data_IF_747916562250
#
_entry.id   IF_747916562250
#
_cell.length_a   1.000
_cell.length_b   1.000
_cell.length_c   1.000
_cell.angle_alpha   90.00
_cell.angle_beta   90.00
_cell.angle_gamma   90.00
#
_symmetry.space_group_name_H-M   'P 1'
#
loop_
_entity.id
_entity.type
_entity.pdbx_description
1 polymer ?
#
# COMPACT_ATOMS: atom_id res chain seq x y z
N UNK A 1 69.68 62.69 -13.88
CA UNK A 1 69.72 61.46 -14.56
C UNK A 1 69.97 59.96 -13.30
N UNK A 2 68.91 59.59 -13.97
CA UNK A 2 68.89 58.20 -13.30
C UNK A 2 67.90 57.22 -14.78
N UNK A 3 68.66 56.68 -15.13
CA UNK A 3 68.40 55.42 -16.10
C UNK A 3 67.27 54.39 -15.31
N UNK A 4 65.83 54.20 -15.67
CA UNK A 4 65.09 53.04 -15.35
C UNK A 4 65.06 51.83 -16.37
N UNK A 5 65.27 50.67 -15.87
CA UNK A 5 64.85 49.47 -17.18
C UNK A 5 63.90 48.75 -17.23
N UNK A 6 63.16 48.69 -17.70
CA UNK A 6 62.24 47.80 -18.24
C UNK A 6 62.50 46.04 -18.13
N UNK A 7 62.34 45.57 -17.46
CA UNK A 7 62.17 44.15 -17.95
C UNK A 7 60.68 43.83 -17.97
N UNK A 8 60.80 42.91 -19.75
CA UNK A 8 59.59 42.87 -20.11
C UNK A 8 59.89 41.30 -19.80
N UNK A 9 58.64 40.73 -19.10
CA UNK A 9 58.93 39.31 -19.00
C UNK A 9 57.31 38.46 -19.70
N UNK A 10 57.92 37.62 -20.71
CA UNK A 10 57.32 36.89 -21.66
C UNK A 10 56.44 35.54 -20.89
N UNK A 11 55.18 35.37 -20.60
CA UNK A 11 54.07 34.58 -20.43
C UNK A 11 54.16 33.51 -21.40
N UNK A 12 54.81 32.33 -21.31
CA UNK A 12 54.24 31.36 -22.26
C UNK A 12 53.11 30.73 -21.33
N UNK A 13 52.22 31.19 -22.41
CA UNK A 13 51.01 30.09 -21.83
C UNK A 13 50.99 29.28 -22.81
N UNK A 14 50.96 28.15 -22.03
CA UNK A 14 50.38 26.79 -22.72
C UNK A 14 49.32 25.90 -22.25
N UNK A 15 48.97 25.81 -24.03
CA UNK A 15 47.27 25.47 -24.02
C UNK A 15 47.64 24.24 -23.38
N UNK A 16 47.14 23.46 -22.75
CA UNK A 16 46.77 22.09 -22.37
C UNK A 16 45.20 21.55 -23.01
N UNK A 17 45.00 20.74 -24.35
CA UNK A 17 43.76 20.29 -24.97
C UNK A 17 43.29 19.19 -24.14
N UNK A 18 42.64 19.47 -23.42
CA UNK A 18 41.59 18.32 -22.18
C UNK A 18 40.77 17.66 -23.31
N UNK A 19 40.98 16.57 -23.37
CA UNK A 19 39.73 15.65 -24.60
C UNK A 19 38.75 15.23 -23.64
N UNK A 20 37.94 16.20 -23.69
CA UNK A 20 36.58 15.89 -23.23
C UNK A 20 36.11 14.67 -23.60
N UNK A 21 36.59 13.23 -23.12
CA UNK A 21 35.90 12.29 -23.28
C UNK A 21 34.61 12.18 -22.96
N UNK A 22 33.47 12.30 -23.97
CA UNK A 22 31.53 11.91 -23.62
C UNK A 22 31.90 10.88 -23.28
N UNK A 23 31.56 10.83 -21.83
CA UNK A 23 31.67 9.39 -21.12
C UNK A 23 29.62 9.16 -21.56
N UNK A 24 29.68 8.53 -22.11
CA UNK A 24 28.41 7.88 -22.77
C UNK A 24 27.73 7.26 -21.89
N UNK A 25 26.47 8.08 -21.04
CA UNK A 25 26.20 7.18 -19.94
C UNK A 25 25.06 5.95 -21.08
N UNK A 26 25.89 4.75 -21.03
CA UNK A 26 24.71 3.52 -21.09
C UNK A 26 23.18 3.94 -19.82
N UNK A 27 22.57 4.34 -20.80
CA UNK A 27 21.18 3.70 -20.03
C UNK A 27 20.55 2.32 -19.77
N UNK A 28 21.19 2.02 -18.41
CA UNK A 28 20.75 0.46 -18.01
C UNK A 28 19.37 0.44 -18.97
N UNK A 29 19.61 -1.14 -19.42
CA UNK A 29 18.54 -1.62 -20.39
C UNK A 29 17.53 -1.85 -19.11
N UNK A 30 15.96 -1.83 -19.77
CA UNK A 30 14.60 -1.71 -19.00
C UNK A 30 14.63 -3.07 -17.71
N UNK A 31 14.90 -3.31 -16.32
CA UNK A 31 14.83 -4.18 -16.10
C UNK A 31 13.50 -5.25 -16.19
N UNK A 32 13.84 -6.34 -17.12
CA UNK A 32 12.53 -7.33 -17.15
C UNK A 32 11.89 -7.53 -15.48
N UNK A 33 10.94 -7.86 -15.76
CA UNK A 33 9.70 -8.26 -14.78
C UNK A 33 9.05 -9.55 -14.90
N UNK A 34 9.17 -10.50 -14.14
CA UNK A 34 8.32 -11.76 -13.64
C UNK A 34 7.48 -11.53 -13.34
N UNK A 35 5.88 -12.15 -13.72
CA UNK A 35 4.46 -11.90 -12.89
C UNK A 35 4.00 -13.14 -12.50
N UNK A 36 3.95 -13.82 -11.36
CA UNK A 36 3.20 -15.08 -11.05
C UNK A 36 1.88 -14.92 -10.23
N UNK A 37 1.09 -15.92 -10.42
CA UNK A 37 -0.19 -16.30 -9.85
C UNK A 37 -0.28 -17.33 -9.02
N UNK A 38 -0.91 -17.32 -7.90
CA UNK A 38 -1.45 -18.73 -7.43
C UNK A 38 -2.65 -18.20 -6.50
N UNK A 39 -2.98 -19.53 -6.09
CA UNK A 39 -4.38 -19.61 -5.35
C UNK A 39 -4.15 -19.94 -4.22
N UNK A 40 -3.58 -19.55 -2.47
CA UNK A 40 -2.92 -19.88 -1.14
C UNK A 40 -4.91 -20.30 -0.53
N UNK A 41 -4.30 -21.59 0.23
CA UNK A 41 -5.97 -21.93 0.95
C UNK A 41 -5.88 -20.71 1.87
N UNK A 42 -7.16 -20.47 2.41
CA UNK A 42 -7.34 -19.99 3.51
C UNK A 42 -7.78 -20.83 4.77
N UNK A 43 -7.27 -20.49 5.99
CA UNK A 43 -7.83 -21.03 6.93
C UNK A 43 -9.45 -21.35 7.21
N UNK A 44 -9.93 -20.36 6.28
CA UNK A 44 -11.97 -20.70 6.06
C UNK A 44 -12.36 -21.93 4.89
N UNK A 45 -12.72 -23.03 5.80
CA UNK A 45 -13.13 -24.00 4.41
C UNK A 45 -13.40 -23.82 3.18
N UNK A 46 -13.02 -23.90 2.15
CA UNK A 46 -13.42 -24.12 0.62
C UNK A 46 -12.69 -22.18 0.14
N UNK A 47 -12.49 -21.60 0.61
CA UNK A 47 -11.72 -20.17 0.53
C UNK A 47 -10.38 -20.36 -0.10
N UNK A 48 -10.22 -19.91 -0.51
CA UNK A 48 -8.92 -19.91 -1.60
C UNK A 48 -8.23 -17.91 -1.96
N UNK A 49 -7.61 -17.98 -1.72
CA UNK A 49 -6.69 -16.63 -1.51
C UNK A 49 -5.89 -16.38 -2.80
N UNK A 50 -6.22 -15.16 -3.54
CA UNK A 50 -5.75 -14.74 -4.77
C UNK A 50 -3.98 -13.95 -4.53
N UNK A 51 -2.97 -14.28 -4.64
CA UNK A 51 -1.85 -13.88 -4.53
C UNK A 51 -1.10 -13.48 -6.17
N UNK A 52 -0.62 -12.62 -6.09
CA UNK A 52 -0.07 -12.31 -6.96
C UNK A 52 1.60 -11.84 -6.57
N UNK A 53 2.82 -12.19 -7.40
CA UNK A 53 3.92 -12.10 -7.32
C UNK A 53 5.00 -11.66 -8.25
N UNK A 54 5.59 -10.46 -8.43
CA UNK A 54 6.42 -9.96 -9.07
C UNK A 54 7.92 -9.33 -8.97
N UNK A 55 8.73 -10.03 -9.65
CA UNK A 55 10.03 -10.09 -9.55
C UNK A 55 10.94 -9.52 -10.44
N UNK A 56 12.26 -9.38 -10.31
CA UNK A 56 13.59 -9.00 -11.51
C UNK A 56 13.65 -10.06 -12.06
N UNK A 57 13.43 -10.52 -13.58
CA UNK A 57 13.94 -11.78 -14.22
C UNK A 57 15.23 -12.61 -14.20
N UNK A 58 16.27 -11.67 -13.49
CA UNK A 58 17.43 -12.02 -13.53
C UNK A 58 18.07 -12.62 -11.96
N UNK A 59 16.85 -12.41 -11.08
CA UNK A 59 17.34 -12.88 -9.50
C UNK A 59 16.14 -13.41 -8.97
N UNK A 60 16.51 -14.52 -8.73
CA UNK A 60 16.37 -15.70 -8.05
C UNK A 60 16.03 -16.14 -6.85
N UNK A 61 16.85 -15.25 -5.90
CA UNK A 61 16.81 -15.66 -4.54
C UNK A 61 16.58 -14.02 -4.05
N UNK A 62 15.96 -13.91 -2.69
CA UNK A 62 15.37 -12.96 -2.24
C UNK A 62 16.43 -13.06 -0.36
N UNK A 63 16.22 -11.98 0.25
CA UNK A 63 16.31 -12.00 1.59
C UNK A 63 15.11 -11.65 1.89
N UNK A 64 15.10 -11.01 3.56
CA UNK A 64 13.95 -10.89 4.29
C UNK A 64 13.55 -9.30 3.87
N UNK A 65 14.82 -8.27 3.79
CA UNK A 65 15.15 -7.31 3.77
C UNK A 65 14.68 -6.86 1.82
N UNK A 66 14.30 -8.05 0.98
CA UNK A 66 14.22 -7.60 -0.23
C UNK A 66 12.76 -8.44 -0.62
N UNK A 67 11.81 -9.06 0.95
CA UNK A 67 10.94 -9.75 0.59
C UNK A 67 8.87 -9.18 0.87
N UNK A 68 8.45 -8.64 0.03
CA UNK A 68 7.75 -7.80 0.85
C UNK A 68 6.18 -8.01 0.56
N UNK A 69 5.43 -8.14 1.83
CA UNK A 69 3.82 -8.83 1.25
C UNK A 69 2.90 -7.45 1.40
N UNK A 70 1.62 -7.05 0.51
CA UNK A 70 1.25 -6.03 0.71
C UNK A 70 -0.07 -6.62 1.41
N UNK A 71 -1.29 -5.88 2.25
CA UNK A 71 -2.08 -5.99 1.92
C UNK A 71 -3.30 -4.86 1.66
N UNK A 72 -4.60 -4.99 1.40
CA UNK A 72 -5.24 -3.50 1.01
C UNK A 72 -5.99 -3.31 2.08
N UNK A 73 -6.78 -2.27 1.71
CA UNK A 73 -7.80 -1.34 2.47
C UNK A 73 -9.12 -2.11 2.66
N UNK A 74 -10.19 -1.48 2.79
CA UNK A 74 -11.20 -1.78 2.58
C UNK A 74 -11.98 -1.44 1.04
N UNK A 75 -12.88 -2.28 0.60
CA UNK A 75 -13.75 -1.97 -0.29
C UNK A 75 -13.05 -2.37 -1.68
N UNK A 76 -11.39 -1.89 -1.55
CA UNK A 76 -10.97 -2.86 -3.29
C UNK A 76 -9.91 -3.19 -3.16
N UNK A 77 -9.65 -4.37 -4.31
CA UNK A 77 -8.45 -5.67 -3.81
C UNK A 77 -7.50 -5.00 -4.43
N UNK A 78 -6.07 -5.52 -3.56
CA UNK A 78 -4.99 -5.00 -3.66
C UNK A 78 -4.29 -5.05 -5.74
N UNK A 79 -4.73 -6.41 -6.17
CA UNK A 79 -4.63 -6.09 -7.61
C UNK A 79 -4.79 -5.12 -8.73
N UNK A 80 -5.43 -4.35 -8.10
CA UNK A 80 -5.79 -3.09 -9.32
C UNK A 80 -5.61 -1.66 -7.71
N UNK A 81 -5.25 -1.84 -6.42
CA UNK A 81 -4.13 -0.96 -5.91
C UNK A 81 -2.91 -0.89 -6.24
N UNK A 82 -2.20 -1.54 -5.81
CA UNK A 82 -0.90 -2.06 -6.16
C UNK A 82 -0.26 -2.42 -6.99
N UNK A 83 -0.74 -2.84 -8.26
CA UNK A 83 -0.41 -4.02 -9.11
C UNK A 83 -1.33 -2.71 -10.78
N UNK A 84 -2.14 -2.04 -10.37
CA UNK A 84 -2.69 -1.06 -11.35
C UNK A 84 -1.35 -0.48 -12.42
N UNK A 85 -1.30 -0.28 -13.47
CA UNK A 85 -0.19 -0.09 -14.26
C UNK A 85 -0.84 1.73 -14.82
N UNK A 86 -0.34 2.67 -14.14
CA UNK A 86 -0.55 4.11 -14.02
C UNK A 86 0.59 5.00 -14.98
N UNK A 87 0.70 5.34 -16.02
CA UNK A 87 1.61 6.18 -16.63
C UNK A 87 2.93 4.92 -17.03
N UNK A 88 2.53 4.00 -17.51
CA UNK A 88 3.57 3.19 -17.36
C UNK A 88 4.37 1.99 -16.74
N UNK A 89 3.52 2.35 -15.22
CA UNK A 89 4.28 1.59 -14.07
C UNK A 89 3.08 1.51 -12.61
N UNK A 90 3.33 0.28 -12.28
CA UNK A 90 2.38 0.00 -11.21
C UNK A 90 3.39 -0.04 -9.47
N UNK A 91 3.23 0.25 -8.68
CA UNK A 91 4.10 -0.28 -7.20
C UNK A 91 4.48 -0.84 -6.92
N UNK A 92 3.96 -1.93 -7.81
CA UNK A 92 4.68 -3.69 -7.86
C UNK A 92 5.79 -3.09 -8.37
N UNK A 93 5.30 -2.63 -9.91
CA UNK A 93 6.69 -2.52 -10.82
C UNK A 93 7.91 -1.56 -10.26
N UNK A 94 7.57 -0.73 -9.46
CA UNK A 94 8.27 0.36 -9.00
C UNK A 94 9.35 -0.47 -7.94
N UNK A 95 8.76 -1.00 -7.18
CA UNK A 95 9.43 -2.06 -6.29
C UNK A 95 10.48 -2.93 -6.54
N UNK A 96 9.85 -3.85 -7.47
CA UNK A 96 10.74 -5.27 -8.46
C UNK A 96 11.60 -4.52 -9.66
N UNK A 97 11.93 -3.35 -10.01
CA UNK A 97 12.38 -2.93 -10.64
C UNK A 97 13.99 -2.48 -9.97
N UNK A 98 13.47 -2.17 -8.61
CA UNK A 98 14.76 -1.41 -7.44
C UNK A 98 15.15 -2.95 -6.78
N UNK A 99 14.73 -4.53 -6.93
CA UNK A 99 15.25 -6.06 -6.96
C UNK A 99 14.59 -6.17 -5.44
N UNK A 100 13.17 -6.01 -5.41
CA UNK A 100 12.15 -6.60 -4.98
C UNK A 100 11.50 -7.51 -5.17
N UNK A 101 11.13 -8.62 -4.45
CA UNK A 101 10.85 -9.78 -4.39
C UNK A 101 9.22 -9.25 -4.25
N UNK A 102 8.02 -8.84 -4.64
CA UNK A 102 7.14 -8.18 -4.09
C UNK A 102 5.55 -8.85 -4.03
N UNK A 103 5.16 -9.14 -3.24
CA UNK A 103 3.53 -10.23 -3.36
C UNK A 103 2.30 -9.35 -2.71
N UNK A 104 1.47 -9.29 -3.12
CA UNK A 104 0.21 -8.81 -3.27
C UNK A 104 -0.92 -10.02 -2.64
N UNK A 105 -1.92 -9.48 -2.04
CA UNK A 105 -2.55 -10.77 -2.40
C UNK A 105 -3.84 -9.50 -1.88
N UNK A 106 -5.26 -9.99 -3.00
CA UNK A 106 -6.78 -9.33 -2.19
C UNK A 106 -7.41 -10.94 -1.14
N UNK A 107 -8.20 -10.26 -0.77
CA UNK A 107 -8.58 -10.68 0.70
C UNK A 107 -10.27 -11.56 0.23
N UNK A 108 -10.33 -12.58 1.41
CA UNK A 108 -11.71 -13.30 0.40
C UNK A 108 -12.62 -12.41 0.37
N UNK A 109 -13.73 -12.62 -0.58
CA UNK A 109 -14.60 -11.49 -1.21
C UNK A 109 -14.25 -10.32 -2.05
N UNK A 110 -12.88 -9.91 -2.13
CA UNK A 110 -12.46 -9.05 -2.83
C UNK A 110 -11.55 -9.82 -4.04
N UNK A 111 -11.81 -8.75 -5.33
CA UNK A 111 -10.61 -9.36 -6.57
C UNK A 111 -10.94 -10.66 -7.25
N UNK A 112 -9.84 -11.30 -7.10
CA UNK A 112 -9.56 -12.78 -7.75
C UNK A 112 -9.80 -13.81 -6.74
N UNK A 113 -9.98 -13.39 -5.33
CA UNK A 113 -10.19 -14.64 -4.36
C UNK A 113 -11.70 -14.86 -4.24
N UNK A 114 -11.54 -16.12 -3.38
CA UNK A 114 -12.61 -16.59 -3.75
C UNK A 114 -13.57 -16.02 -2.69
N UNK A 115 -15.13 -15.68 -3.26
CA UNK A 115 -16.56 -14.63 -2.76
C UNK A 115 -17.21 -16.08 -1.67
N UNK A 116 -17.55 -15.59 -0.18
CA UNK A 116 -18.06 -16.57 0.55
C UNK A 116 -19.51 -16.32 -0.38
N UNK A 117 -20.50 -17.81 -0.10
CA UNK A 117 -21.26 -17.96 -1.19
C UNK A 117 -22.81 -16.52 0.09
N UNK A 118 -22.37 -16.62 0.94
CA UNK A 118 -23.44 -15.31 0.99
C UNK A 118 -23.42 -13.96 0.48
N UNK A 119 -22.36 -13.92 -0.54
CA UNK A 119 -22.07 -12.48 -1.34
C UNK A 119 -23.11 -12.66 -2.52
N UNK A 120 -23.33 -14.05 -2.78
CA UNK A 120 -24.56 -13.99 -4.08
C UNK A 120 -25.60 -14.36 -3.66
N UNK A 121 -26.35 -14.19 -1.81
CA UNK A 121 -27.39 -13.35 -1.64
C UNK A 121 -27.65 -11.65 -1.29
N UNK A 122 -28.82 -11.42 -1.48
CA UNK A 122 -29.08 -9.94 -1.12
C UNK A 122 -28.18 -8.85 -0.13
N UNK A 123 -27.53 -8.26 -0.72
CA UNK A 123 -26.71 -7.15 0.01
C UNK A 123 -26.54 -7.60 1.31
N UNK A 124 -28.00 -6.93 2.01
CA UNK A 124 -28.59 -6.99 3.58
C UNK A 124 -28.69 -8.50 4.05
N UNK A 125 -28.64 -9.52 3.50
CA UNK A 125 -28.83 -10.86 4.06
C UNK A 125 -27.13 -11.57 4.51
N UNK A 126 -27.56 -12.58 5.84
CA UNK A 126 -26.45 -12.92 6.42
C UNK A 126 -25.34 -12.01 7.25
N UNK A 127 -24.44 -12.18 7.35
CA UNK A 127 -23.82 -11.68 8.17
C UNK A 127 -22.57 -11.09 7.45
N UNK A 128 -22.33 -9.90 8.04
CA UNK A 128 -21.07 -9.51 7.64
C UNK A 128 -19.92 -10.17 7.20
N UNK A 129 -19.17 -10.48 5.75
CA UNK A 129 -18.24 -10.76 5.13
C UNK A 129 -16.93 -10.83 5.43
N UNK A 130 -15.98 -11.43 5.89
CA UNK A 130 -13.98 -10.92 6.08
C UNK A 130 -14.02 -9.88 6.79
N UNK A 131 -14.23 -10.43 8.57
CA UNK A 131 -13.95 -9.30 9.53
C UNK A 131 -12.23 -8.52 9.38
N UNK A 132 -11.78 -8.30 10.33
CA UNK A 132 -10.76 -7.94 10.55
C UNK A 132 -9.72 -9.29 11.19
N UNK A 133 -10.59 -9.77 11.92
CA UNK A 133 -9.96 -11.32 12.73
C UNK A 133 -9.77 -12.55 11.74
N UNK A 134 -10.68 -12.49 10.84
CA UNK A 134 -10.65 -13.47 9.67
C UNK A 134 -9.29 -13.20 8.70
N UNK A 135 -9.08 -11.59 8.23
CA UNK A 135 -8.41 -10.91 7.74
C UNK A 135 -6.87 -11.39 7.69
N UNK A 136 -6.69 -11.30 9.51
CA UNK A 136 -4.97 -11.24 9.88
C UNK A 136 -4.94 -12.70 9.60
N UNK A 137 -5.81 -14.12 9.68
CA UNK A 137 -5.65 -15.50 9.80
C UNK A 137 -5.28 -15.19 7.97
N UNK A 138 -6.00 -14.93 7.35
CA UNK A 138 -5.67 -15.26 5.76
C UNK A 138 -4.13 -14.21 5.59
N UNK A 139 -4.15 -13.34 6.20
CA UNK A 139 -2.63 -12.89 5.74
C UNK A 139 -1.97 -13.80 6.30
N UNK A 140 -1.97 -13.82 7.33
CA UNK A 140 -0.96 -14.69 8.06
C UNK A 140 -0.43 -16.09 7.17
N UNK A 141 -1.78 -16.53 6.75
CA UNK A 141 -1.53 -17.88 5.89
C UNK A 141 -0.49 -17.64 4.28
N UNK A 142 -0.87 -16.27 4.14
CA UNK A 142 -0.23 -16.15 3.05
C UNK A 142 1.48 -15.71 3.11
N UNK A 143 1.61 -14.75 4.19
CA UNK A 143 2.95 -14.77 4.74
C UNK A 143 3.52 -16.01 5.26
N UNK A 144 2.72 -17.22 5.13
CA UNK A 144 3.72 -18.54 5.79
C UNK A 144 4.09 -19.50 4.76
N UNK A 145 2.70 -19.08 3.82
CA UNK A 145 3.00 -19.57 2.11
C UNK A 145 4.27 -19.01 1.07
N UNK A 146 4.60 -17.56 1.68
CA UNK A 146 5.64 -16.62 0.76
C UNK A 146 7.21 -17.36 1.58
N UNK A 147 6.90 -17.63 2.96
CA UNK A 147 8.46 -17.25 3.69
C UNK A 147 8.54 -19.23 3.73
N UNK A 148 7.34 -19.98 3.24
CA UNK A 148 7.82 -21.44 3.01
C UNK A 148 8.28 -21.86 1.33
N UNK A 149 7.88 -20.49 0.54
CA UNK A 149 8.54 -20.73 -0.60
C UNK A 149 10.10 -20.19 -0.74
N UNK A 150 9.82 -19.69 -0.38
CA UNK A 150 11.36 -18.68 -0.59
C UNK A 150 12.57 -18.92 0.80
N UNK A 151 12.27 -19.87 1.36
CA UNK A 151 13.10 -20.52 2.81
C UNK A 151 13.34 -19.54 3.56
N UNK A 152 12.41 -18.81 4.03
CA UNK A 152 13.17 -17.47 4.53
C UNK A 152 12.09 -17.65 6.41
N UNK A 153 12.42 -17.04 7.01
CA UNK A 153 12.14 -17.37 9.07
C UNK A 153 10.84 -15.29 9.10
N UNK A 154 11.20 -14.73 8.02
CA UNK A 154 10.59 -13.19 7.88
C UNK A 154 10.58 -12.50 7.09
N UNK A 155 9.75 -11.57 6.65
CA UNK A 155 9.85 -10.77 5.76
C UNK A 155 9.26 -9.42 5.79
N UNK A 156 9.35 -8.25 4.61
CA UNK A 156 8.81 -6.87 5.01
C UNK A 156 7.28 -7.13 4.88
N UNK A 157 6.38 -6.25 5.32
CA UNK A 157 4.87 -6.10 5.59
C UNK A 157 4.78 -5.11 5.35
N UNK A 158 3.51 -4.68 4.39
CA UNK A 158 2.50 -3.87 4.44
C UNK A 158 1.29 -3.56 3.82
N UNK A 159 0.27 -2.82 5.31
CA UNK A 159 -0.80 -2.87 5.08
C UNK A 159 -1.46 -0.97 4.59
N UNK A 160 -2.48 -1.29 3.60
CA UNK A 160 -2.90 0.38 3.57
C UNK A 160 -4.45 0.37 4.40
N UNK A 161 -5.17 1.67 4.61
CA UNK A 161 -6.02 1.60 5.55
C UNK A 161 -6.10 0.42 6.44
N UNK A 162 -7.37 -0.05 6.19
CA UNK A 162 -8.18 -1.39 7.16
C UNK A 162 -6.52 -2.50 7.12
N UNK A 163 -5.85 -2.25 6.01
CA UNK A 163 -4.87 -3.15 5.75
C UNK A 163 -3.74 -2.87 7.04
N UNK A 164 -3.38 -2.09 7.40
CA UNK A 164 -2.92 -1.64 8.46
C UNK A 164 -3.69 -2.36 9.87
N UNK A 165 -4.59 -2.68 10.07
CA UNK A 165 -4.93 -3.52 11.05
C UNK A 165 -5.01 -4.49 11.15
N UNK A 166 -4.73 -4.96 9.64
CA UNK A 166 -4.80 -6.55 9.72
C UNK A 166 -2.79 -6.85 9.78
N UNK A 167 -2.05 -6.25 8.86
CA UNK A 167 -0.84 -6.04 9.25
C UNK A 167 -0.25 -5.96 10.14
N UNK A 168 -0.54 -4.80 11.19
CA UNK A 168 -0.09 -4.49 12.50
C UNK A 168 -1.05 -5.68 13.61
N UNK A 169 -1.75 -6.19 13.46
CA UNK A 169 -2.60 -6.95 14.15
C UNK A 169 -1.63 -8.45 13.72
N UNK A 170 -1.15 -8.60 13.12
CA UNK A 170 -0.25 -9.87 12.36
C UNK A 170 1.53 -9.31 12.87
N UNK A 171 1.70 -8.47 12.73
CA UNK A 171 3.53 -7.68 13.51
C UNK A 171 2.98 -7.80 15.37
N UNK A 172 1.91 -7.30 15.42
CA UNK A 172 1.59 -8.04 16.92
C UNK A 172 1.66 -9.22 17.66
N UNK A 173 1.04 -10.00 16.87
CA UNK A 173 1.12 -11.52 16.86
C UNK A 173 2.08 -12.45 16.90
N UNK A 174 2.93 -12.27 15.94
CA UNK A 174 3.91 -12.83 15.39
C UNK A 174 5.05 -12.09 14.74
N UNK A 175 5.73 -11.57 15.45
CA UNK A 175 6.76 -10.69 15.53
C UNK A 175 8.15 -11.01 14.57
N UNK A 176 8.26 -12.66 15.40
CA UNK A 176 9.14 -12.83 15.12
C UNK A 176 9.28 -13.19 12.92
N UNK A 177 8.02 -12.92 12.48
CA UNK A 177 7.82 -13.22 10.94
C UNK A 177 8.18 -12.06 10.96
N UNK A 178 8.44 -10.80 11.33
CA UNK A 178 8.25 -9.16 10.58
C UNK A 178 9.26 -9.06 10.62
N UNK A 179 10.27 -8.51 9.76
CA UNK A 179 11.44 -8.25 9.49
C UNK A 179 11.13 -6.30 9.13
N UNK A 180 10.23 -5.60 8.36
CA UNK A 180 9.65 -4.37 8.62
C UNK A 180 8.61 -4.07 8.17
N UNK A 181 7.74 -3.25 9.23
CA UNK A 181 6.51 -2.96 9.33
C UNK A 181 6.00 -1.68 8.52
N UNK A 182 5.25 -1.25 7.35
CA UNK A 182 4.73 0.03 6.72
C UNK A 182 3.42 -0.26 6.98
N UNK A 183 2.43 1.14 7.74
CA UNK A 183 1.67 1.64 7.94
C UNK A 183 1.24 2.63 7.26
N UNK A 184 0.39 2.21 5.83
CA UNK A 184 0.40 3.26 5.04
C UNK A 184 -1.47 3.89 5.30
N UNK A 185 -1.66 4.92 5.36
CA UNK A 185 -3.22 5.87 5.97
C UNK A 185 -3.54 4.81 6.71
N UNK A 186 -3.12 4.96 8.21
CA UNK A 186 -3.16 3.95 9.29
C UNK A 186 -4.86 4.07 9.94
N UNK A 187 -5.45 3.26 9.74
CA UNK A 187 -6.51 3.09 11.03
C UNK A 187 -6.47 2.98 12.40
N UNK A 188 -6.82 4.01 12.98
CA UNK A 188 -6.54 3.81 14.29
C UNK A 188 -8.04 4.45 15.08
N UNK A 189 -8.16 4.86 16.77
CA UNK A 189 -9.19 5.24 17.13
C UNK A 189 -10.09 6.45 16.79
N UNK A 190 -11.46 6.24 16.14
CA UNK A 190 -12.44 7.37 15.63
C UNK A 190 -12.91 8.33 16.44
N UNK A 191 -12.67 9.57 15.95
CA UNK A 191 -13.49 10.63 17.08
C UNK A 191 -15.39 10.21 16.51
N UNK A 192 -15.72 9.87 15.22
CA UNK A 192 -16.86 9.93 14.97
C UNK A 192 -17.43 8.60 15.93
N UNK A 193 -18.94 8.58 16.33
CA UNK A 193 -19.89 7.42 16.81
C UNK A 193 -20.84 6.77 16.27
N UNK A 194 -20.43 5.39 16.91
CA UNK A 194 -21.06 4.41 15.74
C UNK A 194 -22.65 4.85 15.47
N UNK A 195 -23.03 4.50 14.38
CA UNK A 195 -24.03 4.62 13.94
C UNK A 195 -25.56 3.81 14.88
N UNK A 196 -26.68 3.86 15.23
CA UNK A 196 -27.55 3.20 15.88
C UNK A 196 -28.14 2.53 14.94
N UNK A 197 -29.63 1.83 15.49
CA UNK A 197 -30.73 1.55 15.01
C UNK A 197 -30.89 0.53 13.66
N UNK A 198 -31.51 0.91 12.45
CA UNK A 198 -31.44 0.26 11.37
C UNK A 198 -29.86 0.60 10.98
N UNK A 199 -29.67 2.21 11.01
CA UNK A 199 -28.52 2.77 10.19
C UNK A 199 -27.32 1.40 10.86
N UNK A 200 -27.40 0.69 12.27
CA UNK A 200 -26.10 -0.36 12.21
C UNK A 200 -26.40 -1.93 11.48
N UNK A 201 -27.45 -1.52 11.15
CA UNK A 201 -27.57 -3.04 10.39
C UNK A 201 -26.41 -3.34 9.39
N UNK A 202 -25.98 -4.37 9.41
CA UNK A 202 -25.01 -4.67 8.05
C UNK A 202 -25.29 -6.32 7.80
N UNK A 203 -25.24 -6.34 6.27
CA UNK A 203 -25.74 -7.79 5.96
C UNK A 203 -23.90 -8.00 5.11
N UNK A 204 -24.03 -9.05 4.48
CA UNK A 204 -22.77 -9.82 4.06
C UNK A 204 -21.76 -8.66 3.30
N UNK A 205 -22.03 -7.77 2.84
CA UNK A 205 -21.38 -6.87 1.70
C UNK A 205 -21.95 -5.40 1.37
N UNK A 206 -21.76 -4.19 0.94
CA UNK A 206 -22.28 -3.56 0.63
C UNK A 206 -21.86 -3.24 -0.87
N UNK A 207 -22.61 -2.03 -2.10
CA UNK A 207 -22.55 -1.97 -3.17
C UNK A 207 -21.88 -0.58 -3.25
N UNK A 208 -20.67 -0.61 -3.79
CA UNK A 208 -20.32 0.46 -4.31
C UNK A 208 -19.98 1.29 -5.66
N UNK A 209 -20.78 2.15 -6.00
CA UNK A 209 -20.35 2.93 -7.52
C UNK A 209 -19.29 3.51 -7.86
N UNK A 210 -19.22 3.32 -8.97
CA UNK A 210 -17.95 4.45 -9.91
C UNK A 210 -17.96 6.03 -9.22
N UNK A 211 -19.55 6.37 -8.97
CA UNK A 211 -19.85 7.93 -8.48
C UNK A 211 -19.49 8.10 -7.02
N UNK A 212 -19.72 7.43 -5.78
CA UNK A 212 -19.27 7.06 -4.67
C UNK A 212 -17.34 6.89 -4.59
N UNK A 213 -17.56 5.93 -5.28
CA UNK A 213 -15.83 5.49 -4.72
C UNK A 213 -14.89 7.53 -5.57
N UNK A 214 -15.83 7.96 -6.58
CA UNK A 214 -14.99 9.20 -7.24
C UNK A 214 -15.43 10.02 -6.41
N UNK A 215 -16.60 10.33 -5.57
CA UNK A 215 -16.78 11.67 -4.53
C UNK A 215 -15.59 11.51 -3.43
N UNK A 216 -15.95 9.55 -2.47
CA UNK A 216 -14.41 9.70 -1.67
C UNK A 216 -13.22 9.73 -2.42
N UNK A 217 -12.77 10.05 -3.27
CA UNK A 217 -11.37 9.88 -3.78
C UNK A 217 -11.40 11.90 -3.75
N UNK A 218 -12.16 12.59 -3.97
CA UNK A 218 -12.02 13.97 -3.74
C UNK A 218 -12.56 14.41 -2.21
N UNK A 219 -12.83 13.25 -1.22
CA UNK A 219 -12.91 13.70 0.24
C UNK A 219 -12.04 14.50 0.63
N UNK A 220 -11.95 15.82 1.42
CA UNK A 220 -10.91 16.58 2.02
C UNK A 220 -9.87 17.33 1.60
N UNK A 221 -10.36 17.68 -0.45
CA UNK A 221 -9.80 18.38 -1.06
C UNK A 221 -9.71 19.81 -1.27
N UNK A 222 -9.06 20.83 -0.74
CA UNK A 222 -9.44 22.07 -1.68
C UNK A 222 -9.95 22.05 -3.01
N UNK A 223 -11.02 23.23 -3.30
CA UNK A 223 -11.94 22.91 -4.70
C UNK A 223 -10.94 23.34 -6.09
N UNK A 224 -9.83 24.39 -5.38
CA UNK A 224 -8.75 24.74 -6.58
C UNK A 224 -7.95 23.75 -6.79
N UNK A 225 -7.99 22.65 -6.05
CA UNK A 225 -6.85 21.64 -6.28
C UNK A 225 -7.08 20.40 -6.66
N UNK A 226 -8.79 20.17 -6.92
CA UNK A 226 -9.32 18.77 -7.26
C UNK A 226 -8.99 18.34 -8.80
N UNK A 227 -8.87 19.45 -9.60
CA UNK A 227 -8.61 19.04 -11.38
C UNK A 227 -7.42 18.80 -11.59
N UNK A 228 -6.32 18.56 -10.33
CA UNK A 228 -4.76 18.38 -10.57
C UNK A 228 -4.77 16.99 -9.73
N UNK A 229 -5.58 16.86 -8.92
CA UNK A 229 -4.99 15.58 -8.30
C UNK A 229 -5.11 14.40 -8.66
N UNK A 230 -5.98 14.14 -9.44
CA UNK A 230 -5.81 12.71 -10.54
C UNK A 230 -5.73 12.89 -11.38
N UNK A 231 -4.75 12.69 -12.30
CA UNK A 231 -3.99 12.63 -13.84
C UNK A 231 -4.95 11.99 -14.66
N UNK A 232 -5.78 12.29 -15.70
CA UNK A 232 -6.78 12.46 -16.97
C UNK A 232 -6.59 11.19 -17.13
N UNK A 233 -7.59 10.15 -16.93
CA UNK A 233 -7.81 8.74 -17.76
C UNK A 233 -7.89 7.89 -16.46
N UNK A 234 -7.02 8.59 -15.39
CA UNK A 234 -6.54 7.45 -14.29
C UNK A 234 -7.42 6.75 -13.70
N UNK A 235 -8.74 7.70 -13.12
CA UNK A 235 -9.93 6.86 -12.21
C UNK A 235 -10.51 6.05 -13.06
N UNK A 236 -10.71 6.40 -14.46
CA UNK A 236 -11.17 5.35 -15.51
C UNK A 236 -11.11 4.30 -15.54
N UNK A 237 -9.84 4.26 -15.98
CA UNK A 237 -9.11 2.87 -16.26
C UNK A 237 -8.91 1.99 -14.59
N UNK A 238 -8.72 2.82 -13.22
CA UNK A 238 -8.73 1.93 -12.32
C UNK A 238 -10.18 1.48 -11.80
N UNK A 239 -11.30 2.55 -12.18
CA UNK A 239 -12.74 1.97 -11.91
C UNK A 239 -13.14 0.78 -12.86
N UNK A 240 -12.73 0.92 -14.17
CA UNK A 240 -12.55 -0.23 -15.20
C UNK A 240 -12.20 -1.53 -14.73
N UNK A 241 -11.26 -1.44 -14.15
CA UNK A 241 -10.06 -2.53 -14.11
C UNK A 241 -10.90 -3.33 -12.55
N UNK A 242 -10.70 -2.21 -11.54
CA UNK A 242 -11.47 -2.68 -10.23
C UNK A 242 -12.85 -3.42 -10.45
N UNK A 243 -13.89 -2.80 -11.28
CA UNK A 243 -14.85 -3.23 -11.54
C UNK A 243 -14.77 -4.29 -12.24
N UNK A 244 -14.04 -4.83 -12.97
CA UNK A 244 -13.77 -6.27 -13.94
C UNK A 244 -13.28 -7.25 -12.70
N UNK A 245 -12.89 -7.42 -11.86
CA UNK A 245 -12.79 -7.97 -10.91
C UNK A 245 -13.99 -8.27 -10.01
N UNK A 246 -15.54 -8.03 -10.06
CA UNK A 246 -16.45 -8.54 -9.38
C UNK A 246 -17.59 -9.68 -10.77
N UNK A 247 -17.58 -10.10 -11.01
CA UNK A 247 -18.42 -10.90 -11.70
C UNK A 247 -20.03 -10.62 -12.48
N UNK A 248 -20.07 -9.98 -10.75
CA UNK A 248 -21.86 -8.90 -10.58
C UNK A 248 -21.47 -8.16 -10.31
N UNK A 249 -20.46 -7.38 -10.70
CA UNK A 249 -20.64 -5.61 -10.89
C UNK A 249 -21.37 -4.92 -12.24
N UNK A 250 -21.35 -5.09 -13.38
CA UNK A 250 -21.84 -4.85 -14.44
C UNK A 250 -23.68 -5.44 -14.34
N UNK A 251 -24.27 -6.67 -13.41
CA UNK A 251 -25.26 -6.60 -13.05
C UNK A 251 -26.70 -5.93 -12.36
N UNK A 252 -25.76 -4.75 -12.02
CA UNK A 252 -26.38 -3.98 -11.14
C UNK A 252 -26.34 -2.44 -11.82
N UNK A 253 -27.77 -1.67 -11.40
CA UNK A 253 -27.73 -0.52 -12.03
C UNK A 253 -28.16 0.64 -11.05
N UNK A 254 -27.25 1.60 -11.05
CA UNK A 254 -26.15 1.43 -11.70
C UNK A 254 -24.98 0.41 -11.80
N UNK A 255 -23.98 0.11 -12.46
CA UNK A 255 -23.17 -1.09 -12.11
C UNK A 255 -22.32 -0.42 -10.80
N UNK A 256 -22.42 -1.86 -9.85
CA UNK A 256 -21.75 -1.21 -8.87
C UNK A 256 -21.09 -2.76 -8.22
N UNK A 257 -19.53 -2.63 -7.81
CA UNK A 257 -18.60 -3.38 -6.67
C UNK A 257 -19.35 -3.94 -5.52
N UNK A 258 -19.38 -5.57 -5.15
CA UNK A 258 -19.44 -5.60 -3.79
C UNK A 258 -18.02 -5.89 -2.98
N UNK A 259 -18.49 -5.05 -2.13
CA UNK A 259 -17.40 -5.14 -1.11
C UNK A 259 -17.81 -5.62 0.31
N UNK A 260 -17.02 -6.67 0.96
CA UNK A 260 -17.47 -7.11 2.22
C UNK A 260 -17.89 -6.58 3.94
N UNK A 261 -18.79 -6.22 4.18
CA UNK A 261 -19.16 -5.61 5.39
C UNK A 261 -18.12 -5.41 6.35
N UNK A 262 -16.95 -6.97 6.98
CA UNK A 262 -16.45 -7.50 8.10
C UNK A 262 -15.46 -6.19 8.64
N UNK A 263 -15.20 -5.23 7.78
CA UNK A 263 -14.20 -4.29 8.23
C UNK A 263 -15.29 -2.74 8.40
N UNK A 264 -16.64 -2.89 7.91
CA UNK A 264 -17.42 -1.37 8.44
C UNK A 264 -18.08 -2.21 9.95
N UNK A 265 -18.26 -3.47 10.14
CA UNK A 265 -18.59 -4.19 11.21
C UNK A 265 -17.20 -3.44 12.33
N UNK A 266 -16.28 -3.84 12.15
CA UNK A 266 -15.15 -3.99 12.85
C UNK A 266 -15.00 -2.32 13.12
N UNK A 267 -14.91 -1.55 12.12
CA UNK A 267 -14.78 -0.12 12.54
C UNK A 267 -15.46 0.80 13.13
N UNK A 268 -17.04 0.22 13.01
CA UNK A 268 -17.89 0.71 14.27
C UNK A 268 -17.77 -0.13 15.62
N UNK A 269 -17.55 -1.50 15.48
CA UNK A 269 -17.42 -1.81 17.33
C UNK A 269 -16.32 -2.11 17.99
N UNK A 270 -15.24 -1.64 16.89
CA UNK A 270 -13.84 -1.42 17.64
C UNK A 270 -13.54 -0.06 17.68
N UNK A 271 -13.15 0.52 17.04
CA UNK A 271 -12.47 2.06 16.04
C UNK A 271 -13.17 3.18 16.76
N UNK A 272 -14.49 3.35 16.28
CA UNK A 272 -15.61 4.54 16.54
C UNK A 272 -16.07 4.19 18.01
N UNK A 273 -15.23 2.44 18.80
CA UNK A 273 -15.71 2.34 20.10
C UNK A 273 -15.15 2.80 21.15
N UNK A 274 -13.28 3.23 21.05
CA UNK A 274 -12.48 3.19 21.53
C UNK A 274 -11.78 2.15 21.68
N UNK A 275 -12.01 0.92 20.99
CA UNK A 275 -10.85 0.01 21.19
C UNK A 275 -10.64 -0.81 20.03
N UNK A 276 -9.00 -1.05 19.91
CA UNK A 276 -8.47 -1.73 19.14
C UNK A 276 -8.31 -3.38 18.89
N UNK A 277 -8.25 -3.50 17.66
CA UNK A 277 -7.56 -4.71 16.95
C UNK A 277 -6.75 -5.36 17.70
N UNK A 278 -5.85 -4.85 18.07
CA UNK A 278 -4.43 -5.39 18.18
C UNK A 278 -3.66 -4.66 19.08
N UNK A 279 -2.55 -4.83 19.96
CA UNK A 279 -1.59 -4.02 20.81
C UNK A 279 -0.54 -3.22 20.28
N UNK A 280 -0.29 -2.39 19.75
CA UNK A 280 1.09 -1.65 18.99
C UNK A 280 1.97 -1.56 19.51
N UNK A 281 1.75 -1.61 20.83
CA UNK A 281 3.11 -2.10 21.82
C UNK A 281 4.37 -3.15 22.11
N UNK A 282 3.19 -4.40 21.44
CA UNK A 282 3.80 -5.52 20.61
C UNK A 282 4.26 -5.82 19.06
N UNK A 283 4.51 -4.66 18.75
CA UNK A 283 5.18 -4.37 17.62
C UNK A 283 6.58 -4.61 17.75
N UNK A 284 7.55 -5.27 16.88
CA UNK A 284 9.30 -5.37 17.69
C UNK A 284 9.88 -4.56 16.31
N UNK A 285 8.87 -4.67 14.69
CA UNK A 285 10.14 -4.73 14.02
C UNK A 285 10.21 -3.15 13.89
N UNK A 286 11.17 -3.17 13.10
CA UNK A 286 10.97 -1.01 12.43
C UNK A 286 9.72 -0.84 11.72
N UNK A 287 9.11 0.57 12.18
CA UNK A 287 7.89 0.85 11.25
C UNK A 287 7.93 1.95 10.95
N UNK A 288 7.78 1.89 9.85
CA UNK A 288 7.22 3.20 8.94
C UNK A 288 5.64 3.27 9.22
N UNK A 289 5.27 4.43 9.58
CA UNK A 289 3.71 5.14 9.19
C UNK A 289 3.60 6.22 7.97
N UNK A 290 3.20 5.99 7.13
CA UNK A 290 3.45 7.39 5.92
C UNK A 290 1.56 7.34 6.04
N UNK A 291 1.12 8.97 5.64
CA UNK A 291 -0.03 8.86 5.92
C UNK A 291 -0.03 11.27 4.96
N UNK A 292 -1.04 10.61 4.31
CA UNK A 292 -1.76 11.83 3.17
C UNK A 292 -2.37 13.11 3.71
N UNK A 293 -1.69 14.32 3.30
CA UNK A 293 -2.61 15.23 4.51
C UNK A 293 -3.93 15.85 4.34
N UNK A 294 -4.62 15.63 3.13
CA UNK A 294 -5.98 15.65 2.91
C UNK A 294 -6.77 13.82 3.31
N UNK A 295 -6.22 13.32 3.81
CA UNK A 295 -6.88 11.73 4.28
C UNK A 295 -7.94 12.46 4.77
N UNK A 296 -9.26 12.59 4.69
CA UNK A 296 -10.57 11.55 5.79
C UNK A 296 -10.76 10.84 5.84
N UNK A 297 -10.82 9.69 5.19
CA UNK A 297 -11.16 7.91 5.56
C UNK A 297 -10.34 7.85 6.43
N UNK A 298 -8.64 7.98 6.83
CA UNK A 298 -7.76 7.67 8.08
C UNK A 298 -7.18 9.41 8.16
N UNK A 299 -8.23 10.19 9.01
CA UNK A 299 -7.43 11.48 9.16
C UNK A 299 -5.89 11.02 9.77
N UNK A 300 -5.51 12.60 9.79
CA UNK A 300 -3.99 12.46 9.89
C UNK A 300 -3.53 12.14 11.63
N UNK A 301 -4.59 12.50 12.48
CA UNK A 301 -4.65 12.61 13.87
C UNK A 301 -4.76 10.76 13.91
N UNK A 302 -5.52 9.83 13.27
CA UNK A 302 -5.20 8.46 13.86
C UNK A 302 -4.15 7.70 13.54
N UNK A 303 -3.48 8.45 12.68
CA UNK A 303 -1.39 8.17 13.08
C UNK A 303 -0.95 9.31 13.81
N UNK A 304 -1.05 9.87 14.56
CA UNK A 304 -0.44 10.51 15.40
C UNK A 304 -0.73 10.00 16.61
N UNK A 305 -2.41 9.50 16.89
CA UNK A 305 -2.74 8.49 17.72
C UNK A 305 -1.87 7.59 18.50
N UNK A 306 -1.83 6.97 17.36
CA UNK A 306 -1.06 5.15 16.84
C UNK A 306 0.29 5.40 17.33
N UNK A 307 1.06 6.31 16.78
CA UNK A 307 2.45 6.47 16.76
C UNK A 307 3.41 6.47 18.05
N UNK A 308 2.95 7.03 18.55
CA UNK A 308 3.55 6.88 20.39
C UNK A 308 3.13 5.50 20.85
N UNK A 309 2.46 5.10 20.27
CA UNK A 309 1.92 3.63 20.53
C UNK A 309 2.98 2.37 20.73
N UNK A 310 3.49 2.63 19.41
CA UNK A 310 4.48 1.88 18.85
C UNK A 310 5.83 1.90 19.97
N UNK A 311 5.58 0.96 21.52
CA UNK A 311 6.57 1.29 22.12
C UNK A 311 7.56 0.28 22.22
N UNK A 312 7.12 -1.01 21.44
CA UNK A 312 7.97 -2.08 21.23
C UNK A 312 8.59 -2.10 19.84
N UNK A 313 9.24 -1.22 18.91
CA UNK A 313 9.62 -1.17 18.05
C UNK A 313 11.03 -0.34 18.80
N UNK A 314 12.28 -0.90 18.08
CA UNK A 314 13.15 -0.14 18.06
C UNK A 314 13.57 1.04 17.39
N UNK A 315 12.63 1.12 16.01
CA UNK A 315 12.86 2.44 15.18
C UNK A 315 11.62 2.64 14.64
N UNK A 316 10.77 3.77 14.72
CA UNK A 316 9.80 4.50 13.92
C UNK A 316 9.90 5.77 13.52
N UNK A 317 9.25 5.42 12.29
CA UNK A 317 9.18 7.12 11.71
C UNK A 317 7.89 7.34 10.97
N UNK A 318 7.66 8.61 10.81
CA UNK A 318 6.11 8.89 10.28
C UNK A 318 6.78 10.23 9.80
N UNK A 319 6.02 9.78 8.18
CA UNK A 319 6.01 10.67 7.06
C UNK A 319 4.51 11.42 6.11
N UNK A 320 4.55 12.30 6.05
CA UNK A 320 3.36 13.50 5.74
C UNK A 320 3.42 13.82 4.77
N UNK A 321 2.93 13.41 3.53
CA UNK A 321 2.72 13.30 1.94
C UNK A 321 1.94 14.82 1.75
N UNK A 322 2.46 15.23 1.56
CA UNK A 322 1.68 16.86 1.06
C UNK A 322 0.72 16.65 -0.28
N UNK A 323 -0.77 17.42 -0.44
CA UNK A 323 -1.43 17.32 -1.25
C UNK A 323 -1.66 15.85 -1.59
N UNK A 324 -2.04 15.37 -0.91
CA UNK A 324 -2.95 13.86 -1.13
C UNK A 324 -4.19 13.44 -0.87
N UNK A 325 -4.45 12.53 -0.76
CA UNK A 325 -5.96 12.31 -0.31
C UNK A 325 -5.85 10.48 0.08
N UNK A 326 -6.64 9.99 0.85
CA UNK A 326 -6.67 8.36 1.44
C UNK A 326 -5.68 7.39 -0.14
N UNK A 327 -6.20 8.14 -1.32
CA UNK A 327 -5.86 7.48 -2.18
C UNK A 327 -4.51 8.08 -3.33
N UNK A 328 -3.65 8.47 -2.29
CA UNK A 328 -2.57 9.15 -2.92
C UNK A 328 -1.77 8.35 -3.26
N UNK A 329 -1.76 6.77 -3.21
CA UNK A 329 -1.33 5.68 -4.31
C UNK A 329 -1.30 5.57 -5.56
N UNK A 330 -2.52 6.28 -6.33
CA UNK A 330 -2.95 6.48 -7.80
C UNK A 330 -3.18 8.00 -8.01
N UNK A 331 -2.50 8.80 -7.11
CA UNK A 331 -2.66 10.37 -7.56
C UNK A 331 -1.13 10.56 -7.81
N UNK A 332 -1.07 12.30 -8.54
CA UNK A 332 -0.22 12.98 -9.16
C UNK A 332 1.11 12.98 -8.03
N UNK A 333 1.00 12.97 -6.76
CA UNK A 333 2.08 12.90 -5.87
C UNK A 333 2.25 11.41 -5.45
N UNK A 334 1.89 10.47 -6.07
CA UNK A 334 1.87 9.15 -5.50
C UNK A 334 3.95 8.48 -5.56
N UNK A 335 4.19 9.22 -6.40
CA UNK A 335 5.97 9.02 -6.47
C UNK A 335 6.24 9.32 -5.13
N UNK A 336 6.06 10.11 -4.10
CA UNK A 336 6.83 10.43 -2.80
C UNK A 336 6.55 9.49 -1.79
N UNK A 337 4.90 8.64 -1.90
CA UNK A 337 4.55 7.86 -1.39
C UNK A 337 5.71 6.63 -1.62
N UNK A 338 5.69 6.17 -3.05
CA UNK A 338 6.31 5.02 -3.16
C UNK A 338 8.01 5.24 -3.10
N UNK A 339 8.71 5.93 -2.71
CA UNK A 339 9.86 6.95 -2.70
C UNK A 339 9.83 7.02 -0.99
N UNK A 340 9.48 7.12 -0.22
CA UNK A 340 9.26 7.00 1.31
C UNK A 340 9.31 5.62 1.64
N UNK A 341 8.55 4.51 1.33
CA UNK A 341 8.43 3.32 1.22
C UNK A 341 9.47 2.94 1.32
N UNK A 342 10.13 3.04 -0.31
CA UNK A 342 11.37 2.59 -1.09
C UNK A 342 12.44 2.56 0.24
N UNK A 343 12.77 4.22 0.98
CA UNK A 343 14.10 4.52 1.17
C UNK A 343 14.08 3.99 3.12
N UNK A 344 12.91 3.97 3.41
CA UNK A 344 12.61 3.09 4.59
C UNK A 344 12.98 1.73 4.49
N UNK A 345 12.50 0.82 3.21
CA UNK A 345 13.12 -0.68 3.37
C UNK A 345 14.48 -0.75 3.09
N UNK A 346 15.08 0.12 2.80
CA UNK A 346 16.52 0.04 1.74
C UNK A 346 17.66 0.60 3.35
N UNK A 347 16.86 1.74 3.65
CA UNK A 347 17.97 2.22 4.76
C UNK A 347 18.44 1.51 6.15
N UNK A 348 19.57 1.35 6.10
CA UNK A 348 19.86 0.79 7.76
C UNK A 348 19.46 1.16 8.99
N UNK A 349 19.17 0.15 9.44
CA UNK A 349 18.81 0.28 10.83
C UNK A 349 19.46 1.08 11.70
N UNK A 350 19.19 2.20 12.21
CA UNK A 350 20.07 3.20 13.28
C UNK A 350 21.13 2.22 14.28
N UNK A 351 22.27 2.32 14.29
CA UNK A 351 23.24 1.72 15.12
C UNK A 351 23.29 2.05 16.77
#
# INVERSE_FOLDING_TARGET
MKFSYCLASSVILTFISGAAGTASAYAAAPVKLVTEEAMVASPQPGIKIYVRNKHPANQTHFDAAHTLVFVHGATYPASTAFDLELNGMSWMDYMARRGFDVYLLDLPGYGHSTRPASMDQPADAGQPVETTAQAVQDYAAVVDWVLARKHLTRLDVMGWSWGTTIAGGFAAAQPEKVNRLVLYASVWLSHDTPPTGDAAKLGAYRMVTAEMAKERWYKGVPEDKRADLIPPGWFDKWQQATWATDPKAASANPPALRAPNGVTQDIRGYYMSGKATYDPGKITAPTLMVQAQWDQDTPPYMSQALFPLLTGTPWKQYDLIGEGTHTVIMEKNRLQLFNAVQNFLEEPAPR
#
